data_IF_641464955152
#
_entry.id   IF_641464955152
#
_cell.length_a   1.000
_cell.length_b   1.000
_cell.length_c   1.000
_cell.angle_alpha   90.00
_cell.angle_beta   90.00
_cell.angle_gamma   90.00
#
_symmetry.space_group_name_H-M   'P 1'
#
loop_
_entity.id
_entity.type
_entity.pdbx_description
1 polymer ?
#
# COMPACT_ATOMS: atom_id res chain seq x y z
N UNK A 1 12.67 29.05 7.01
CA UNK A 1 12.58 27.29 7.65
C UNK A 1 11.95 26.44 6.68
N UNK A 2 12.41 25.31 6.48
CA UNK A 2 12.03 24.48 5.67
C UNK A 2 11.57 23.48 6.46
N UNK A 3 10.41 23.16 5.86
CA UNK A 3 9.38 21.44 5.86
C UNK A 3 10.15 20.72 5.16
N UNK A 4 10.52 19.34 5.86
CA UNK A 4 11.16 18.42 5.63
C UNK A 4 10.33 17.18 5.68
N UNK A 5 10.39 16.57 4.17
CA UNK A 5 9.46 14.78 4.26
C UNK A 5 9.90 14.22 5.10
N UNK A 6 8.68 13.46 5.26
CA UNK A 6 8.25 12.31 6.31
C UNK A 6 8.63 12.75 7.60
N UNK A 7 8.88 14.19 8.05
CA UNK A 7 9.08 14.85 9.39
C UNK A 7 7.29 15.35 9.52
N UNK A 8 6.93 14.85 11.15
CA UNK A 8 5.85 15.52 11.37
C UNK A 8 5.80 17.05 11.93
N UNK A 9 4.98 17.85 11.88
CA UNK A 9 4.95 19.25 12.41
C UNK A 9 3.15 19.61 13.02
N UNK A 10 3.61 20.57 13.80
CA UNK A 10 2.16 20.87 14.58
C UNK A 10 1.49 22.41 13.20
N UNK A 11 -0.08 22.03 13.36
CA UNK A 11 -0.09 23.42 12.37
C UNK A 11 -1.59 23.73 13.01
N UNK A 12 -2.10 25.05 13.02
CA UNK A 12 -3.31 25.35 13.47
C UNK A 12 -4.15 25.51 12.37
N UNK A 13 -5.22 25.04 12.60
CA UNK A 13 -6.32 24.82 11.85
C UNK A 13 -7.02 26.16 12.05
N UNK A 14 -7.08 27.21 11.00
CA UNK A 14 -7.41 28.40 11.05
C UNK A 14 -8.92 28.63 10.68
N UNK A 15 -9.47 28.05 9.63
CA UNK A 15 -10.68 27.74 8.76
C UNK A 15 -10.83 26.60 8.16
N UNK A 16 -12.01 26.52 7.06
CA UNK A 16 -12.14 26.23 5.71
C UNK A 16 -12.30 27.13 5.23
N UNK A 17 -11.84 26.86 3.78
CA UNK A 17 -12.01 27.51 2.47
C UNK A 17 -12.61 26.77 1.18
N UNK A 18 -13.12 27.43 0.75
CA UNK A 18 -14.08 26.96 -0.58
C UNK A 18 -13.07 27.46 -1.91
N UNK A 19 -12.32 26.45 -2.73
CA UNK A 19 -11.35 27.08 -4.19
C UNK A 19 -12.51 26.26 -5.08
N UNK A 20 -12.98 27.25 -5.97
CA UNK A 20 -13.76 26.64 -7.13
C UNK A 20 -12.87 25.81 -7.63
N UNK A 21 -14.09 24.68 -8.53
CA UNK A 21 -13.53 23.27 -8.58
C UNK A 21 -12.22 22.41 -8.37
N UNK A 22 -12.07 23.23 -7.03
CA UNK A 22 -11.16 21.79 -6.20
C UNK A 22 -11.94 21.50 -4.93
N UNK A 23 -12.90 21.96 -4.21
CA UNK A 23 -13.70 22.08 -3.62
C UNK A 23 -13.33 22.51 -2.00
N UNK A 24 -13.49 21.79 -1.03
CA UNK A 24 -13.46 22.48 0.53
C UNK A 24 -11.94 21.87 1.03
N UNK A 25 -11.25 23.19 1.52
CA UNK A 25 -9.82 22.98 2.44
C UNK A 25 -9.92 23.56 3.74
N UNK A 26 -8.91 22.39 4.52
CA UNK A 26 -8.52 23.12 5.92
C UNK A 26 -7.50 24.71 5.55
N UNK A 27 -7.62 25.56 5.72
CA UNK A 27 -6.40 26.68 6.06
C UNK A 27 -5.60 26.50 7.40
N UNK A 28 -4.24 26.04 7.16
CA UNK A 28 -3.21 25.75 8.07
C UNK A 28 -2.43 26.06 8.32
N UNK A 29 -2.11 26.70 9.65
CA UNK A 29 -1.03 27.76 9.94
C UNK A 29 0.41 27.10 10.57
N UNK A 30 1.30 27.33 10.17
CA UNK A 30 2.48 26.33 11.24
C UNK A 30 3.07 27.80 11.84
N UNK A 31 3.83 27.71 13.23
CA UNK A 31 4.67 28.64 13.97
C UNK A 31 5.46 29.80 13.51
N UNK A 32 5.99 29.06 11.95
CA UNK A 32 6.76 30.08 10.98
C UNK A 32 5.87 31.00 10.29
N UNK A 33 4.16 30.88 10.85
CA UNK A 33 3.82 31.66 9.83
C UNK A 33 3.54 31.85 8.99
N UNK A 34 3.75 30.40 8.01
CA UNK A 34 3.72 29.32 6.75
C UNK A 34 2.26 29.08 6.95
N UNK A 35 1.26 29.77 5.82
CA UNK A 35 -0.21 28.97 5.02
C UNK A 35 0.30 28.14 4.45
N UNK A 36 -0.71 26.94 4.87
CA UNK A 36 -0.80 25.89 3.91
C UNK A 36 -2.51 25.51 3.59
N UNK A 37 -2.25 24.43 2.61
CA UNK A 37 -4.23 23.95 2.45
C UNK A 37 -3.80 22.62 2.97
N UNK A 38 -4.57 21.74 3.11
CA UNK A 38 -5.32 20.32 3.15
C UNK A 38 -6.63 19.86 2.70
N UNK A 39 -6.95 19.20 1.95
CA UNK A 39 -8.31 18.80 1.37
C UNK A 39 -9.33 18.47 2.32
N UNK A 40 -10.56 18.51 1.99
CA UNK A 40 -11.13 18.02 3.40
C UNK A 40 -12.02 16.74 3.12
N UNK A 41 -12.40 16.73 1.78
CA UNK A 41 -12.25 15.47 1.39
C UNK A 41 -11.75 14.06 1.64
N UNK A 42 -10.44 14.45 1.84
CA UNK A 42 -9.92 12.91 2.38
C UNK A 42 -9.31 12.82 3.60
N UNK A 43 -10.32 13.81 4.88
CA UNK A 43 -9.83 13.70 5.98
C UNK A 43 -11.38 14.19 6.81
N UNK A 44 -12.26 14.03 5.83
CA UNK A 44 -14.17 14.44 5.89
C UNK A 44 -14.24 13.58 7.59
N UNK A 45 -13.53 12.25 7.65
CA UNK A 45 -13.86 11.23 9.13
C UNK A 45 -13.39 11.84 10.07
N UNK A 46 -12.18 12.59 9.98
CA UNK A 46 -11.22 12.99 10.88
C UNK A 46 -11.61 14.03 12.13
N UNK A 47 -11.07 14.28 12.98
CA UNK A 47 -11.86 15.32 14.31
C UNK A 47 -11.41 16.50 13.98
N UNK A 48 -10.89 17.33 12.97
CA UNK A 48 -10.09 18.06 12.14
C UNK A 48 -11.06 19.40 12.45
N UNK A 49 -11.06 19.96 13.34
CA UNK A 49 -12.16 21.19 13.57
C UNK A 49 -11.34 22.74 13.23
N UNK A 50 -12.14 24.04 13.24
CA UNK A 50 -11.12 25.02 13.32
C UNK A 50 -10.80 25.49 14.71
N UNK A 51 -10.08 26.27 14.75
CA UNK A 51 -8.96 26.84 16.12
C UNK A 51 -8.63 25.32 16.97
N UNK A 52 -8.79 24.48 16.40
CA UNK A 52 -7.80 23.28 16.70
C UNK A 52 -6.27 23.12 16.27
N UNK A 53 -5.44 22.37 16.76
CA UNK A 53 -4.07 22.50 16.48
C UNK A 53 -4.01 20.62 15.80
N UNK A 54 -3.75 20.38 14.29
CA UNK A 54 -3.26 19.51 14.23
C UNK A 54 -1.69 18.64 14.22
N UNK A 55 -1.23 17.83 14.24
CA UNK A 55 -0.08 17.14 13.62
C UNK A 55 -0.08 16.81 12.37
N UNK A 56 0.73 16.77 11.55
CA UNK A 56 0.63 16.43 10.06
C UNK A 56 2.58 16.28 9.51
N UNK A 57 2.31 15.07 8.86
CA UNK A 57 3.69 14.35 8.10
C UNK A 57 3.80 15.77 6.88
N UNK A 58 5.08 15.87 7.06
CA UNK A 58 5.16 16.20 5.26
C UNK A 58 5.00 15.28 4.09
N UNK A 59 4.47 15.04 3.33
CA UNK A 59 4.34 13.79 3.07
C UNK A 59 4.80 13.85 1.53
N UNK A 60 4.97 15.11 0.52
CA UNK A 60 5.83 15.53 -0.33
C UNK A 60 5.95 16.72 -0.54
N UNK A 61 7.07 17.36 -0.71
CA UNK A 61 7.33 18.02 -1.36
C UNK A 61 7.82 18.26 -3.01
N UNK A 62 7.48 19.03 -3.91
CA UNK A 62 7.43 18.49 -5.41
C UNK A 62 8.22 19.88 -5.70
N UNK A 63 8.79 19.74 -6.79
CA UNK A 63 9.92 20.69 -7.53
C UNK A 63 9.97 22.30 -7.78
N UNK A 64 8.05 22.54 -7.44
CA UNK A 64 7.57 24.22 -7.34
C UNK A 64 7.82 24.18 -5.85
N UNK A 65 8.40 23.15 -4.66
CA UNK A 65 7.79 24.11 -3.12
C UNK A 65 6.85 23.92 -2.61
N UNK A 66 5.89 23.23 -3.44
CA UNK A 66 4.38 22.75 -2.72
C UNK A 66 4.36 21.34 -2.07
N UNK A 67 4.05 21.54 -0.75
CA UNK A 67 4.17 20.71 0.14
C UNK A 67 2.84 20.34 0.33
N UNK A 68 2.77 19.04 0.13
CA UNK A 68 1.80 17.87 0.90
C UNK A 68 1.77 17.40 2.03
N UNK A 69 0.66 17.66 3.09
CA UNK A 69 0.54 17.16 4.15
C UNK A 69 -0.38 15.82 4.22
N UNK A 70 0.16 15.37 5.37
CA UNK A 70 -1.05 13.77 5.53
C UNK A 70 -1.39 13.97 6.91
N UNK A 71 -2.28 14.40 7.46
CA UNK A 71 -2.53 14.42 9.04
C UNK A 71 -1.80 12.83 9.81
N UNK A 72 -2.24 12.92 11.18
CA UNK A 72 -1.93 11.90 12.12
C UNK A 72 -2.86 11.12 11.85
N UNK A 73 -3.01 10.01 11.51
CA UNK A 73 -4.52 9.03 11.32
C UNK A 73 -4.89 9.07 13.24
N UNK A 74 -6.20 9.39 13.70
CA UNK A 74 -6.44 9.27 14.57
C UNK A 74 -6.78 7.71 14.98
N UNK A 75 -6.76 6.64 14.55
CA UNK A 75 -6.89 5.43 15.01
C UNK A 75 -5.62 4.72 15.06
N UNK A 76 -4.95 5.17 14.12
CA UNK A 76 -3.65 3.96 13.05
C UNK A 76 -2.54 4.46 13.43
N UNK A 77 -1.46 3.95 13.93
CA UNK A 77 -0.43 4.19 13.88
C UNK A 77 0.66 3.32 12.92
N UNK A 78 1.70 4.15 12.30
CA UNK A 78 2.71 3.64 11.08
C UNK A 78 3.08 1.97 11.64
N UNK A 79 3.70 1.29 11.32
CA UNK A 79 4.17 0.08 12.09
C UNK A 79 3.90 -0.79 13.02
N UNK A 80 2.12 0.03 13.79
CA UNK A 80 1.75 -1.21 14.32
C UNK A 80 0.76 -2.20 13.74
N UNK A 81 0.12 -3.24 14.63
CA UNK A 81 -0.50 -4.30 14.21
C UNK A 81 -2.18 -3.79 14.78
N UNK A 82 -3.58 -4.07 14.17
CA UNK A 82 -4.41 -3.82 14.28
C UNK A 82 -5.43 -5.08 13.62
N UNK A 83 -6.61 -5.10 14.44
CA UNK A 83 -7.54 -6.09 13.87
C UNK A 83 -8.22 -5.19 12.53
N UNK A 84 -8.42 -6.17 11.60
CA UNK A 84 -9.76 -5.63 10.68
C UNK A 84 -10.67 -6.74 10.61
N UNK A 85 -11.56 -6.20 9.82
CA UNK A 85 -12.89 -7.40 9.53
C UNK A 85 -12.37 -7.66 8.07
N UNK A 86 -12.71 -8.76 7.73
CA UNK A 86 -12.84 -9.69 6.04
C UNK A 86 -13.81 -9.23 5.60
N UNK A 87 -14.50 -8.33 4.88
CA UNK A 87 -15.43 -8.56 3.86
C UNK A 87 -15.75 -9.08 2.56
N UNK A 88 -14.53 -9.45 2.06
CA UNK A 88 -14.38 -10.47 1.14
C UNK A 88 -13.47 -11.12 1.50
N UNK A 89 -13.14 -12.03 0.21
CA UNK A 89 -12.15 -13.20 0.22
C UNK A 89 -12.69 -13.91 -1.07
N UNK A 90 -11.51 -13.58 -1.78
CA UNK A 90 -11.10 -13.88 -3.94
C UNK A 90 -10.63 -14.99 -3.81
N UNK A 91 -10.60 -16.51 -3.96
CA UNK A 91 -9.66 -17.11 -4.36
C UNK A 91 -9.91 -17.23 -5.92
N UNK A 92 -8.54 -17.29 -6.68
CA UNK A 92 -9.07 -17.80 -8.17
C UNK A 92 -8.42 -18.89 -8.50
N UNK A 93 -9.04 -19.67 -9.21
CA UNK A 93 -9.41 -21.00 -10.00
C UNK A 93 -7.98 -21.63 -10.42
N UNK A 94 -6.65 -20.39 -11.04
CA UNK A 94 -5.35 -20.85 -11.74
C UNK A 94 -4.20 -20.66 -10.43
N UNK A 95 -5.04 -20.49 -8.88
CA UNK A 95 -3.94 -20.17 -7.68
C UNK A 95 -2.74 -19.21 -8.06
N UNK A 96 -2.94 -18.08 -9.11
CA UNK A 96 -2.68 -16.96 -9.31
C UNK A 96 -2.34 -15.45 -8.51
N UNK A 97 -4.04 -15.66 -7.98
CA UNK A 97 -3.88 -14.69 -7.12
C UNK A 97 -4.72 -14.84 -5.89
N UNK A 98 -4.79 -14.85 -4.98
CA UNK A 98 -5.54 -14.73 -3.98
C UNK A 98 -5.59 -13.45 -3.48
N UNK A 99 -6.83 -12.89 -2.84
CA UNK A 99 -6.96 -11.33 -2.12
C UNK A 99 -8.33 -11.45 -0.99
N UNK A 100 -7.94 -10.65 -0.07
CA UNK A 100 -9.15 -10.53 0.90
C UNK A 100 -9.36 -8.84 0.71
N UNK A 101 -10.34 -8.67 1.07
CA UNK A 101 -11.10 -6.92 0.85
C UNK A 101 -11.30 -6.71 2.73
N UNK A 102 -10.14 -6.11 3.53
CA UNK A 102 -11.04 -5.88 5.03
C UNK A 102 -11.68 -4.25 5.06
N UNK A 103 -12.13 -4.18 5.88
CA UNK A 103 -12.96 -2.36 6.11
C UNK A 103 -11.91 -2.19 7.58
N UNK A 104 -11.93 -0.46 6.89
CA UNK A 104 -11.20 -0.17 8.31
C UNK A 104 -12.24 0.78 9.37
N UNK A 105 -11.71 1.61 10.57
CA UNK A 105 -12.56 2.01 11.07
C UNK A 105 -13.45 3.55 10.98
N UNK A 106 -13.37 3.45 9.42
CA UNK A 106 -13.90 4.47 8.76
C UNK A 106 -14.69 3.87 7.66
N UNK A 107 -15.01 2.82 7.33
CA UNK A 107 -15.64 1.69 6.96
C UNK A 107 -15.11 2.21 4.76
N UNK A 108 -13.46 1.94 5.06
CA UNK A 108 -12.97 2.38 3.67
C UNK A 108 -12.59 0.80 3.64
N UNK A 109 -12.50 0.44 2.21
CA UNK A 109 -12.88 -0.96 1.70
C UNK A 109 -10.81 -0.80 1.29
N UNK A 110 -10.45 -1.93 2.12
CA UNK A 110 -8.66 -2.36 1.80
C UNK A 110 -8.89 -3.57 0.90
N UNK A 111 -8.45 -3.60 -0.66
CA UNK A 111 -8.00 -4.86 -0.93
C UNK A 111 -6.19 -5.18 -0.56
N UNK A 112 -6.32 -6.31 -0.45
CA UNK A 112 -4.71 -6.92 0.03
C UNK A 112 -4.56 -7.95 -0.64
N UNK A 113 -3.47 -8.14 -1.21
CA UNK A 113 -3.31 -9.23 -1.82
C UNK A 113 -2.61 -10.43 -1.00
N UNK A 114 -3.31 -11.62 -0.89
CA UNK A 114 -2.73 -12.39 -0.49
C UNK A 114 -2.12 -14.00 -0.15
N UNK A 115 -1.10 -14.65 0.75
CA UNK A 115 -0.34 -15.27 0.10
C UNK A 115 -1.43 -16.94 -0.43
N UNK A 116 -0.79 -17.37 -1.67
CA UNK A 116 -1.06 -18.53 -1.83
C UNK A 116 -0.89 -19.34 -0.55
N UNK A 117 0.30 -19.83 -0.26
CA UNK A 117 0.60 -20.81 0.67
C UNK A 117 -0.52 -20.56 2.33
N UNK A 118 -1.04 -19.42 2.63
CA UNK A 118 -1.64 -19.20 3.44
C UNK A 118 -3.07 -19.37 3.16
N UNK A 119 -3.70 -19.78 4.46
CA UNK A 119 -5.21 -19.85 4.19
C UNK A 119 -5.86 -18.80 4.10
N UNK A 120 -6.77 -18.85 3.32
CA UNK A 120 -8.04 -17.66 2.83
C UNK A 120 -8.78 -17.29 4.10
N UNK A 121 -8.47 -15.95 4.87
CA UNK A 121 -9.58 -15.56 6.70
C UNK A 121 -11.13 -15.64 5.50
N UNK A 122 -11.94 -16.19 6.65
CA UNK A 122 -13.36 -16.11 6.08
C UNK A 122 -14.20 -14.81 6.30
N UNK A 123 -14.93 -14.75 5.21
CA UNK A 123 -15.67 -13.30 5.34
C UNK A 123 -16.31 -13.09 7.07
N UNK A 124 -16.78 -11.80 7.28
CA UNK A 124 -17.26 -11.83 8.65
C UNK A 124 -15.86 -12.23 9.98
N UNK A 125 -14.85 -12.46 9.59
CA UNK A 125 -13.24 -12.89 10.70
C UNK A 125 -13.10 -11.39 10.75
N UNK A 126 -11.83 -11.51 11.98
CA UNK A 126 -10.98 -10.30 12.10
C UNK A 126 -9.72 -11.15 11.65
N UNK A 127 -8.88 -10.44 10.90
CA UNK A 127 -7.54 -10.72 10.31
C UNK A 127 -6.55 -9.27 11.18
N UNK A 128 -5.31 -9.94 11.87
CA UNK A 128 -4.76 -8.94 12.27
C UNK A 128 -3.25 -8.77 11.09
N UNK A 129 -3.39 -7.58 11.04
CA UNK A 129 -2.16 -6.54 9.73
C UNK A 129 -1.42 -5.44 10.40
N UNK A 130 -0.37 -5.48 9.66
CA UNK A 130 0.27 -4.27 9.56
C UNK A 130 -0.06 -2.98 9.09
N UNK A 131 -0.55 -1.42 9.92
CA UNK A 131 -0.07 -0.65 9.07
C UNK A 131 1.08 0.24 8.78
N UNK A 132 1.48 -0.42 6.99
CA UNK A 132 2.37 -0.05 6.90
C UNK A 132 2.65 1.60 6.70
N UNK A 133 1.63 2.15 6.60
CA UNK A 133 2.29 3.60 6.52
C UNK A 133 0.08 4.07 6.12
N UNK A 134 0.34 4.98 6.10
CA UNK A 134 -1.13 6.02 5.85
C UNK A 134 -1.23 7.07 4.86
N UNK A 135 -1.63 6.40 3.46
CA UNK A 135 -1.98 7.46 2.70
C UNK A 135 -3.36 8.06 2.40
N UNK A 136 -3.72 9.47 2.13
CA UNK A 136 -4.71 10.27 2.08
C UNK A 136 -5.75 9.81 3.02
N UNK A 137 -5.28 9.44 4.43
CA UNK A 137 -5.94 8.79 5.57
C UNK A 137 -6.74 7.68 5.30
N UNK A 138 -6.19 7.01 4.18
CA UNK A 138 -6.59 5.14 4.12
C UNK A 138 -5.15 4.22 4.45
N UNK A 139 -5.20 3.65 5.10
CA UNK A 139 -4.15 2.82 6.24
C UNK A 139 -3.69 1.60 5.25
N UNK A 140 -2.49 1.40 4.73
CA UNK A 140 -1.79 0.63 3.73
C UNK A 140 -1.30 -0.18 4.52
N UNK A 141 -2.31 -1.59 4.12
CA UNK A 141 -2.09 -2.79 5.22
C UNK A 141 -0.84 -4.10 4.62
N UNK A 142 -0.48 -4.45 5.58
CA UNK A 142 0.86 -5.21 4.72
C UNK A 142 0.25 -6.56 5.71
N UNK A 143 0.60 -7.86 5.53
CA UNK A 143 1.06 -9.22 6.17
C UNK A 143 1.91 -9.39 7.24
N UNK A 144 2.15 -10.03 7.88
CA UNK A 144 3.32 -10.27 9.01
C UNK A 144 3.53 -11.76 8.13
N UNK A 145 4.40 -11.60 7.70
CA UNK A 145 5.55 -12.34 7.02
C UNK A 145 6.71 -13.16 8.17
N UNK A 146 6.17 -14.17 8.98
CA UNK A 146 7.61 -14.47 9.54
C UNK A 146 8.73 -14.45 9.12
N UNK A 147 9.54 -13.35 9.47
CA UNK A 147 11.02 -13.10 9.20
C UNK A 147 11.46 -13.85 8.06
N UNK A 148 10.93 -12.98 6.93
CA UNK A 148 12.40 -12.39 5.74
C UNK A 148 11.35 -11.84 4.80
N UNK A 149 11.21 -10.32 4.94
CA UNK A 149 10.68 -9.10 3.97
C UNK A 149 10.66 -7.61 4.00
N UNK A 150 11.47 -7.31 5.57
CA UNK A 150 12.13 -6.26 5.85
C UNK A 150 13.37 -6.13 5.71
N UNK A 151 13.59 -5.82 3.93
CA UNK A 151 14.88 -5.63 3.07
C UNK A 151 15.29 -6.02 1.81
N UNK A 152 13.79 -6.28 1.10
CA UNK A 152 14.04 -6.71 -0.12
C UNK A 152 13.55 -5.56 -1.38
N UNK A 153 14.26 -4.38 -0.97
CA UNK A 153 14.75 -3.28 -2.13
C UNK A 153 15.96 -2.69 -2.48
N UNK A 154 16.68 -2.72 -1.49
CA UNK A 154 18.07 -2.61 -1.78
C UNK A 154 19.06 -3.19 -2.12
N UNK A 155 19.34 -4.64 -1.82
CA UNK A 155 20.80 -5.56 -2.28
C UNK A 155 20.52 -6.87 -3.06
N UNK A 156 19.26 -6.48 -4.11
CA UNK A 156 19.15 -7.90 -5.32
C UNK A 156 19.20 -7.32 -6.63
N UNK A 157 20.09 -6.23 -6.33
CA UNK A 157 20.67 -5.26 -7.82
C UNK A 157 21.18 -6.58 -8.84
N UNK A 158 21.79 -7.23 -8.27
CA UNK A 158 22.72 -8.34 -8.85
C UNK A 158 22.47 -9.53 -8.78
N UNK A 159 21.80 -9.96 -8.14
CA UNK A 159 21.34 -11.97 -7.80
C UNK A 159 20.75 -12.10 -8.44
N UNK A 160 21.44 -13.55 -9.63
CA UNK A 160 20.52 -13.86 -10.71
C UNK A 160 19.96 -15.01 -9.65
N UNK A 161 18.26 -15.58 -9.71
CA UNK A 161 17.68 -16.32 -8.95
C UNK A 161 17.61 -17.05 -10.62
N UNK A 162 17.74 -18.75 -9.86
CA UNK A 162 16.88 -19.68 -10.60
C UNK A 162 15.80 -20.57 -10.47
N UNK A 163 14.48 -20.01 -11.63
CA UNK A 163 13.48 -20.82 -10.94
C UNK A 163 12.72 -21.87 -12.05
N UNK A 164 12.19 -22.81 -11.22
CA UNK A 164 11.89 -24.41 -12.66
C UNK A 164 10.47 -23.47 -12.84
N UNK A 165 10.07 -23.74 -14.62
CA UNK A 165 9.19 -23.44 -14.77
C UNK A 165 7.85 -24.72 -14.92
N UNK A 166 7.19 -24.25 -13.44
CA UNK A 166 6.33 -25.32 -12.97
C UNK A 166 4.91 -25.45 -14.15
N UNK A 167 4.35 -24.26 -14.19
CA UNK A 167 3.31 -24.17 -14.83
C UNK A 167 2.82 -23.40 -15.96
N UNK A 168 1.76 -24.05 -16.70
CA UNK A 168 1.59 -22.53 -18.06
C UNK A 168 -0.05 -22.06 -17.27
N UNK A 169 -0.15 -21.24 -16.84
CA UNK A 169 -1.46 -20.41 -16.89
C UNK A 169 -2.32 -19.80 -17.80
N UNK A 170 -3.64 -19.71 -17.76
CA UNK A 170 -4.56 -18.95 -18.39
C UNK A 170 -5.48 -18.09 -17.92
N UNK A 171 -5.37 -16.66 -18.17
CA UNK A 171 -6.43 -15.70 -17.57
C UNK A 171 -6.90 -14.81 -18.74
N UNK A 172 -7.74 -15.18 -19.48
CA UNK A 172 -8.55 -14.90 -20.03
C UNK A 172 -7.65 -14.73 -21.35
N UNK A 173 -7.55 -14.24 -22.24
CA UNK A 173 -6.22 -13.77 -23.47
C UNK A 173 -4.82 -14.22 -23.16
N UNK A 174 -4.79 -13.88 -21.74
CA UNK A 174 -2.97 -13.83 -21.57
C UNK A 174 -2.70 -15.26 -20.88
N UNK A 175 -1.39 -15.23 -20.88
CA UNK A 175 -0.90 -16.96 -20.61
C UNK A 175 0.19 -16.42 -19.51
N UNK A 176 0.56 -17.14 -18.30
CA UNK A 176 1.45 -16.70 -17.46
C UNK A 176 2.84 -18.54 -17.40
N UNK A 177 3.30 -18.24 -17.20
CA UNK A 177 4.39 -19.31 -16.68
C UNK A 177 4.62 -19.47 -15.06
N UNK A 178 4.18 -19.91 -14.33
CA UNK A 178 4.44 -20.26 -12.64
C UNK A 178 5.97 -20.70 -12.63
N UNK A 179 6.54 -19.67 -12.11
CA UNK A 179 8.19 -20.13 -11.35
C UNK A 179 7.76 -20.39 -10.47
N UNK A 180 8.48 -21.47 -9.85
CA UNK A 180 8.98 -21.79 -8.66
C UNK A 180 10.61 -21.68 -8.12
N UNK A 181 10.94 -20.91 -7.56
CA UNK A 181 12.49 -21.23 -6.33
C UNK A 181 12.91 -22.27 -6.32
N UNK A 182 13.92 -22.86 -6.54
CA UNK A 182 14.34 -24.51 -5.67
C UNK A 182 14.31 -24.23 -3.99
N UNK A 183 14.77 -22.93 -3.98
CA UNK A 183 15.39 -22.86 -2.30
C UNK A 183 15.04 -22.23 -1.31
N UNK A 184 14.03 -21.75 -1.50
CA UNK A 184 12.69 -21.07 -0.77
C UNK A 184 11.55 -21.22 -1.04
N UNK A 185 11.17 -22.01 -2.51
CA UNK A 185 9.86 -22.35 -2.55
C UNK A 185 8.96 -20.88 -2.60
N UNK A 186 9.47 -19.76 -3.27
CA UNK A 186 9.03 -18.60 -3.72
C UNK A 186 8.60 -18.93 -5.16
N UNK A 187 7.55 -17.92 -5.51
CA UNK A 187 6.44 -18.11 -6.77
C UNK A 187 6.86 -17.12 -7.41
N UNK A 188 6.77 -17.02 -8.69
CA UNK A 188 6.40 -15.92 -9.14
C UNK A 188 5.95 -16.25 -11.04
N UNK A 189 5.13 -15.16 -11.25
CA UNK A 189 4.32 -15.20 -12.26
C UNK A 189 4.79 -14.17 -13.51
N UNK A 190 5.52 -14.91 -14.97
CA UNK A 190 6.22 -14.13 -15.83
C UNK A 190 4.87 -14.50 -17.30
N UNK A 191 4.61 -12.99 -17.85
CA UNK A 191 3.33 -12.73 -18.54
C UNK A 191 4.27 -13.71 -20.25
N UNK A 192 3.73 -14.48 -20.59
CA UNK A 192 4.22 -15.25 -21.26
C UNK A 192 4.57 -14.09 -22.54
N UNK A 193 3.51 -13.43 -22.99
CA UNK A 193 3.52 -12.68 -24.25
C UNK A 193 5.07 -11.58 -24.22
N UNK A 194 5.42 -11.52 -23.15
CA UNK A 194 6.71 -10.37 -22.76
C UNK A 194 7.66 -11.29 -23.32
N UNK A 195 8.18 -12.61 -23.37
CA UNK A 195 9.05 -13.45 -23.16
C UNK A 195 9.38 -14.68 -24.44
N UNK A 196 7.89 -14.48 -25.42
CA UNK A 196 8.03 -15.51 -26.34
C UNK A 196 9.45 -15.62 -27.23
N UNK A 197 10.48 -14.59 -27.49
CA UNK A 197 11.42 -14.92 -28.26
C UNK A 197 12.85 -15.61 -26.80
N UNK A 198 12.74 -15.78 -25.44
CA UNK A 198 13.10 -16.65 -24.92
C UNK A 198 12.60 -18.21 -24.98
N UNK A 199 12.00 -18.99 -25.39
CA UNK A 199 11.61 -20.09 -26.29
C UNK A 199 11.39 -20.82 -24.27
N UNK A 200 11.10 -20.58 -23.97
CA UNK A 200 10.66 -21.20 -22.10
C UNK A 200 9.51 -22.27 -22.23
N UNK A 201 10.04 -23.42 -21.75
CA UNK A 201 9.49 -24.26 -21.91
C UNK A 201 9.24 -25.21 -20.46
N UNK A 202 7.95 -25.78 -20.33
CA UNK A 202 7.38 -26.07 -19.12
C UNK A 202 8.61 -27.44 -18.87
N UNK A 203 8.89 -27.33 -17.21
CA UNK A 203 9.84 -27.67 -16.46
C UNK A 203 11.40 -27.67 -16.82
N UNK A 204 11.51 -26.43 -17.54
CA UNK A 204 12.82 -25.30 -18.33
C UNK A 204 13.14 -25.12 -16.80
N UNK A 205 14.75 -24.78 -16.39
CA UNK A 205 14.89 -23.68 -16.15
C UNK A 205 15.20 -22.29 -16.04
N UNK A 206 15.10 -21.71 -15.82
CA UNK A 206 15.38 -19.95 -16.05
C UNK A 206 16.23 -19.01 -15.26
N UNK A 207 17.00 -18.07 -15.77
CA UNK A 207 17.65 -17.48 -14.52
C UNK A 207 17.32 -15.98 -15.05
N UNK A 208 16.29 -15.04 -13.94
CA UNK A 208 16.19 -14.48 -13.98
C UNK A 208 16.57 -13.19 -12.50
N UNK A 209 16.81 -12.10 -13.17
CA UNK A 209 17.18 -10.62 -12.27
C UNK A 209 16.37 -10.36 -12.08
#
# INVERSE_FOLDING_TARGET
MKLLEGKYYLFKVLKIVEIPEEGDFYLLKHKSGRRLLLPVSMYANYPIIPNSTIECRVDKVNCTGKVFLEPKHPHYSEGKFYDFIVKNTVKNDCDIENSITVTDVFNNEIRIEWPIAKKLPKVNTTVRLKVERVKKGIPVLVIETSKHANGIAENFLDEIFSFNVSKVLSKGKEQYFLLVENKHEQKAYLKAKHYKHYNIKLNSNILCK
#
